data_IF_783541869312
#
_entry.id   IF_783541869312
#
_cell.length_a   1.000
_cell.length_b   1.000
_cell.length_c   1.000
_cell.angle_alpha   90.00
_cell.angle_beta   90.00
_cell.angle_gamma   90.00
#
_symmetry.space_group_name_H-M   'P 1'
#
loop_
_entity.id
_entity.type
_entity.pdbx_description
1 polymer ?
#
# COMPACT_ATOMS: atom_id res chain seq x y z
N UNK A 1 4.96 -20.74 14.38
CA UNK A 1 6.16 -19.83 13.79
C UNK A 1 5.66 -19.33 12.09
N UNK A 2 5.19 -20.60 11.14
CA UNK A 2 5.45 -20.23 9.42
C UNK A 2 4.32 -19.22 9.72
N UNK A 3 2.82 -19.19 10.11
CA UNK A 3 2.12 -18.43 9.73
C UNK A 3 2.61 -16.58 10.44
N UNK A 4 2.93 -16.73 11.24
CA UNK A 4 3.39 -15.50 12.22
C UNK A 4 4.33 -15.04 11.19
N UNK A 5 5.26 -15.75 10.61
CA UNK A 5 6.45 -15.01 9.48
C UNK A 5 5.40 -14.68 8.16
N UNK A 6 4.55 -14.78 8.10
CA UNK A 6 3.74 -14.46 6.66
C UNK A 6 3.51 -12.97 6.89
N UNK A 7 2.45 -13.18 8.36
CA UNK A 7 1.63 -11.75 8.75
C UNK A 7 2.73 -10.54 9.31
N UNK A 8 3.77 -11.13 10.30
CA UNK A 8 4.99 -10.45 10.54
C UNK A 8 5.88 -10.80 11.22
N UNK A 9 6.76 -10.73 9.98
CA UNK A 9 8.18 -11.45 9.94
C UNK A 9 9.35 -10.78 10.76
N UNK A 10 9.40 -9.30 11.14
CA UNK A 10 10.29 -8.64 12.36
C UNK A 10 9.90 -9.34 13.51
N UNK A 11 8.49 -9.63 13.92
CA UNK A 11 8.44 -10.40 15.57
C UNK A 11 8.99 -12.08 15.55
N UNK A 12 8.88 -13.11 13.84
CA UNK A 12 8.96 -14.21 14.05
C UNK A 12 10.45 -14.38 14.04
N UNK A 13 11.52 -13.27 13.56
CA UNK A 13 12.88 -13.54 13.67
C UNK A 13 13.93 -12.94 15.10
N UNK A 14 13.19 -11.78 15.36
CA UNK A 14 12.73 -11.08 17.23
C UNK A 14 12.98 -12.76 17.79
N UNK A 15 12.03 -13.26 17.37
CA UNK A 15 11.95 -14.81 18.59
C UNK A 15 12.90 -16.29 18.53
N UNK A 16 13.21 -16.05 17.25
CA UNK A 16 13.90 -17.05 17.12
C UNK A 16 15.59 -16.58 16.99
N UNK A 17 16.40 -15.71 16.71
CA UNK A 17 17.31 -15.38 16.60
C UNK A 17 17.98 -14.66 18.05
N UNK A 18 16.97 -13.63 18.48
CA UNK A 18 17.32 -12.97 19.49
C UNK A 18 17.60 -11.28 18.64
N UNK A 19 17.79 -10.62 19.62
CA UNK A 19 18.00 -8.84 19.19
C UNK A 19 19.49 -8.97 18.64
N UNK A 20 19.05 -9.31 17.55
CA UNK A 20 20.94 -9.72 16.49
C UNK A 20 20.42 -8.55 15.55
N UNK A 21 21.67 -8.51 14.34
CA UNK A 21 21.70 -8.09 13.19
C UNK A 21 20.69 -8.20 12.21
N UNK A 22 20.67 -9.68 12.41
CA UNK A 22 19.15 -10.47 11.54
C UNK A 22 17.79 -9.57 11.62
N UNK A 23 17.61 -9.29 13.18
CA UNK A 23 16.26 -8.64 13.21
C UNK A 23 15.91 -7.31 12.89
N UNK A 24 17.32 -6.89 13.25
CA UNK A 24 17.51 -5.18 12.41
C UNK A 24 17.10 -5.06 11.22
N UNK A 25 17.90 -6.34 10.11
CA UNK A 25 17.89 -6.02 8.20
C UNK A 25 16.63 -6.34 8.28
N UNK A 26 15.70 -7.26 8.97
CA UNK A 26 14.38 -7.82 8.91
C UNK A 26 13.23 -6.62 9.29
N UNK A 27 13.68 -5.53 10.53
CA UNK A 27 12.85 -4.71 10.49
C UNK A 27 12.85 -3.86 9.45
N UNK A 28 13.91 -3.39 8.96
CA UNK A 28 14.05 -2.49 7.94
C UNK A 28 13.20 -2.99 6.81
N UNK A 29 13.71 -4.27 6.10
CA UNK A 29 12.74 -4.41 5.03
C UNK A 29 11.56 -4.30 5.02
N UNK A 30 10.86 -4.77 6.49
CA UNK A 30 9.75 -5.00 6.80
C UNK A 30 8.90 -3.47 6.20
N UNK A 31 9.41 -2.25 7.52
CA UNK A 31 9.46 -0.77 7.14
C UNK A 31 9.04 -0.50 5.59
N UNK A 32 10.69 -0.68 4.97
CA UNK A 32 11.05 -0.82 3.36
C UNK A 32 9.68 -1.20 2.95
N UNK A 33 8.94 -2.03 3.17
CA UNK A 33 7.70 -2.84 2.27
C UNK A 33 6.35 -2.27 2.58
N UNK A 34 5.94 -1.46 3.84
CA UNK A 34 4.91 -1.40 4.69
C UNK A 34 4.84 0.54 3.67
N UNK A 35 5.65 1.10 3.63
CA UNK A 35 5.57 2.29 3.49
C UNK A 35 5.10 2.64 1.86
N UNK A 36 5.59 1.47 0.83
CA UNK A 36 5.31 1.86 -0.64
C UNK A 36 4.09 1.19 -0.67
N UNK A 37 3.61 0.35 0.19
CA UNK A 37 2.31 -0.17 0.24
C UNK A 37 1.24 1.00 0.79
N UNK A 38 1.03 1.67 1.58
CA UNK A 38 0.49 2.67 2.51
C UNK A 38 0.32 3.35 1.46
N UNK A 39 1.41 4.13 1.05
CA UNK A 39 1.57 5.26 -0.14
C UNK A 39 0.64 4.89 -1.31
N UNK A 40 0.80 3.87 -1.96
CA UNK A 40 0.11 3.39 -3.07
C UNK A 40 -1.55 3.06 -2.75
N UNK A 41 -1.57 2.52 -1.86
CA UNK A 41 -3.32 2.93 -1.19
C UNK A 41 -3.69 4.01 -1.07
N UNK A 42 -2.57 4.91 -0.29
CA UNK A 42 -3.44 6.43 0.15
C UNK A 42 -3.65 6.89 -1.60
N UNK A 43 -2.76 7.32 -2.44
CA UNK A 43 -2.92 7.23 -3.79
C UNK A 43 -3.85 7.03 -4.84
N UNK A 44 -4.29 5.79 -4.97
CA UNK A 44 -5.36 4.98 -5.03
C UNK A 44 -6.80 6.03 -4.30
N UNK A 45 -6.92 5.70 -3.44
CA UNK A 45 -8.20 6.71 -2.38
C UNK A 45 -8.22 8.64 -2.66
N UNK A 46 -6.77 8.85 -2.68
CA UNK A 46 -6.95 10.24 -3.36
C UNK A 46 -7.35 10.57 -4.57
N UNK A 47 -6.80 9.65 -5.97
CA UNK A 47 -8.04 9.78 -6.99
C UNK A 47 -8.84 9.52 -7.04
N UNK A 48 -9.54 8.27 -6.38
CA UNK A 48 -10.55 8.13 -6.56
C UNK A 48 -11.54 9.19 -5.92
N UNK A 49 -11.43 9.79 -4.69
CA UNK A 49 -12.02 11.42 -4.39
C UNK A 49 -12.13 11.94 -5.20
N UNK A 50 -10.91 12.69 -5.83
CA UNK A 50 -10.82 13.74 -6.92
C UNK A 50 -11.31 13.31 -8.16
N UNK A 51 -11.71 12.36 -8.65
CA UNK A 51 -12.71 11.63 -9.87
C UNK A 51 -14.07 11.82 -9.54
N UNK A 52 -14.53 11.11 -8.38
CA UNK A 52 -15.39 11.32 -7.70
C UNK A 52 -16.46 12.72 -7.47
N UNK A 53 -15.61 13.55 -7.12
CA UNK A 53 -15.82 15.58 -6.97
C UNK A 53 -16.01 15.66 -8.17
N UNK A 54 -14.71 15.52 -9.17
CA UNK A 54 -15.40 15.90 -11.16
C UNK A 54 -16.65 15.12 -11.57
N UNK A 55 -16.74 14.23 -11.27
CA UNK A 55 -17.67 13.31 -11.78
C UNK A 55 -19.54 14.26 -11.31
N UNK A 56 -18.89 14.45 -9.94
CA UNK A 56 -20.34 14.97 -9.23
C UNK A 56 -20.50 16.02 -9.93
N UNK A 57 -19.32 17.05 -10.32
CA UNK A 57 -19.72 18.25 -11.19
C UNK A 57 -19.94 18.47 -12.72
N UNK A 58 -19.93 17.17 -13.33
CA UNK A 58 -20.30 16.56 -14.45
C UNK A 58 -19.04 16.87 -15.60
N UNK A 59 -17.99 16.83 -14.86
CA UNK A 59 -16.89 16.69 -16.01
C UNK A 59 -16.72 15.57 -16.53
N UNK A 60 -16.37 15.37 -17.34
CA UNK A 60 -16.04 13.87 -17.78
C UNK A 60 -14.36 13.81 -17.16
N UNK A 61 -14.58 12.65 -16.53
CA UNK A 61 -13.31 11.92 -16.22
C UNK A 61 -11.99 12.00 -17.32
N UNK A 62 -10.95 12.24 -17.89
CA UNK A 62 -10.06 12.61 -18.78
C UNK A 62 -8.89 11.38 -18.53
N UNK A 63 -8.35 11.48 -19.66
CA UNK A 63 -7.18 10.09 -19.38
C UNK A 63 -7.04 9.13 -18.23
N UNK A 64 -7.21 8.39 -18.24
CA UNK A 64 -6.43 7.40 -16.74
C UNK A 64 -5.65 7.50 -16.57
N UNK A 65 -5.12 7.83 -15.13
CA UNK A 65 -4.10 8.11 -13.92
C UNK A 65 -2.69 6.88 -14.62
N UNK A 66 -1.70 7.04 -14.37
CA UNK A 66 -0.66 5.64 -14.32
C UNK A 66 -0.88 5.05 -12.84
N UNK A 67 -0.46 4.17 -13.02
CA UNK A 67 -0.76 2.80 -12.27
C UNK A 67 -2.05 2.38 -11.35
N UNK A 68 -2.71 3.02 -11.98
CA UNK A 68 -4.18 2.94 -11.97
C UNK A 68 -4.99 1.79 -12.75
N UNK A 69 -5.60 0.61 -12.89
CA UNK A 69 -5.95 -0.65 -13.79
C UNK A 69 -7.47 -0.72 -13.40
N UNK A 70 -8.36 -0.06 -12.32
CA UNK A 70 -9.51 -0.03 -12.01
C UNK A 70 -10.02 0.76 -12.84
N UNK A 71 -11.43 0.91 -13.85
CA UNK A 71 -12.39 1.65 -14.30
C UNK A 71 -12.90 2.24 -13.42
N UNK A 72 -13.24 1.62 -12.16
CA UNK A 72 -14.06 1.95 -11.16
C UNK A 72 -13.23 3.33 -10.90
N UNK A 73 -12.42 3.04 -10.38
CA UNK A 73 -11.56 4.41 -9.71
C UNK A 73 -11.48 5.70 -10.53
N UNK A 74 -10.57 5.38 -12.03
CA UNK A 74 -10.90 6.06 -13.28
C UNK A 74 -11.92 7.10 -13.51
N UNK A 75 -13.22 6.16 -13.26
CA UNK A 75 -14.50 6.91 -13.73
C UNK A 75 -14.84 7.93 -12.47
N UNK A 76 -14.90 7.54 -11.05
CA UNK A 76 -15.06 8.23 -9.48
C UNK A 76 -16.49 7.25 -9.54
N UNK A 77 -16.36 6.18 -9.74
CA UNK A 77 -17.96 5.06 -9.40
C UNK A 77 -18.91 5.67 -10.38
#
# INVERSE_FOLDING_TARGET
LTLVNIVFPPATVLIVTGAGMDTLINCFLFLLAVIPSHVHGFYLTWVYFARRHRAKRGRYPGKPHPMIYSDKINNGG
#
